data_IF_725268334869
#
_entry.id   IF_725268334869
#
_cell.length_a   1.000
_cell.length_b   1.000
_cell.length_c   1.000
_cell.angle_alpha   90.00
_cell.angle_beta   90.00
_cell.angle_gamma   90.00
#
_symmetry.space_group_name_H-M   'P 1'
#
loop_
_entity.id
_entity.type
_entity.pdbx_description
1 polymer ?
#
# COMPACT_ATOMS: atom_id res chain seq x y z
N UNK A 1 30.89 -0.37 6.58
CA UNK A 1 29.80 1.04 6.00
C UNK A 1 28.52 0.33 5.46
N UNK A 2 29.40 -0.56 4.16
CA UNK A 2 28.33 -1.13 3.44
C UNK A 2 27.40 -2.55 4.00
N UNK A 3 28.11 -3.13 4.66
CA UNK A 3 27.07 -4.07 5.38
C UNK A 3 26.20 -3.46 6.35
N UNK A 4 26.33 -2.40 6.56
CA UNK A 4 25.31 -1.95 7.57
C UNK A 4 24.04 -1.65 6.95
N UNK A 5 24.50 -0.91 5.31
CA UNK A 5 23.61 -0.34 4.65
C UNK A 5 22.71 -1.60 3.93
N UNK A 6 24.01 -2.83 3.80
CA UNK A 6 22.77 -4.01 3.22
C UNK A 6 21.75 -4.89 4.75
N UNK A 7 22.41 -4.62 5.59
CA UNK A 7 21.38 -5.08 6.62
C UNK A 7 20.20 -4.70 7.00
N UNK A 8 20.89 -3.31 6.87
CA UNK A 8 19.69 -1.98 7.07
C UNK A 8 18.19 -2.55 5.37
N UNK A 9 18.52 -2.67 4.27
CA UNK A 9 17.53 -2.53 2.87
C UNK A 9 17.35 -3.86 2.67
N UNK A 10 18.28 -4.44 3.06
CA UNK A 10 17.90 -6.47 2.61
C UNK A 10 17.37 -7.08 3.62
N UNK A 11 18.12 -7.20 4.90
CA UNK A 11 17.37 -7.80 6.36
C UNK A 11 16.88 -6.85 7.38
N UNK A 12 16.50 -6.07 6.62
CA UNK A 12 15.18 -5.29 7.44
C UNK A 12 15.60 -4.59 9.00
N UNK A 13 17.19 -4.44 9.31
CA UNK A 13 17.74 -4.28 10.42
C UNK A 13 17.44 -2.72 10.91
N UNK A 14 16.95 -2.34 12.15
CA UNK A 14 16.95 -1.03 12.80
C UNK A 14 18.54 -0.77 12.49
N UNK A 15 18.29 0.89 12.67
CA UNK A 15 19.62 1.61 12.84
C UNK A 15 20.51 1.00 14.36
N UNK A 16 19.61 0.94 14.91
CA UNK A 16 20.06 0.54 16.43
C UNK A 16 20.42 -0.83 16.78
N UNK A 17 20.09 -1.78 16.05
CA UNK A 17 21.04 -3.47 16.06
C UNK A 17 21.86 -3.27 15.11
N UNK A 18 22.18 -2.57 14.04
CA UNK A 18 23.21 -2.42 13.41
C UNK A 18 24.47 -1.91 13.92
N UNK A 19 23.93 -0.37 14.84
CA UNK A 19 25.00 0.00 15.88
C UNK A 19 25.75 -0.98 17.23
N UNK A 20 24.79 -2.16 17.58
CA UNK A 20 24.56 -2.68 18.58
C UNK A 20 25.60 -3.89 18.36
N UNK A 21 25.46 -4.26 16.44
CA UNK A 21 26.22 -5.52 16.13
C UNK A 21 27.50 -5.13 15.70
N UNK A 22 27.40 -3.67 15.42
CA UNK A 22 29.26 -2.91 15.23
C UNK A 22 29.44 -2.73 16.61
N UNK A 23 29.10 -2.82 17.63
CA UNK A 23 29.82 -2.16 18.97
C UNK A 23 29.72 -0.63 18.59
N UNK A 24 28.85 0.32 17.98
CA UNK A 24 29.65 1.58 17.88
C UNK A 24 27.81 2.50 18.01
N UNK A 25 28.29 3.61 18.46
CA UNK A 25 26.99 4.58 18.97
C UNK A 25 26.05 4.71 17.85
N UNK A 26 24.52 5.02 18.18
CA UNK A 26 23.58 4.90 17.05
C UNK A 26 24.16 6.22 16.12
N UNK A 27 24.55 7.11 16.78
CA UNK A 27 24.61 8.08 15.18
C UNK A 27 25.83 8.04 14.45
N UNK A 28 27.12 7.36 15.19
CA UNK A 28 27.74 7.06 14.35
C UNK A 28 27.45 5.86 13.22
N UNK A 29 26.93 5.02 13.42
CA UNK A 29 25.72 4.22 12.54
C UNK A 29 24.64 4.57 11.60
N UNK A 30 24.51 5.54 12.34
CA UNK A 30 23.15 6.31 11.12
C UNK A 30 24.12 7.50 10.00
N UNK A 31 25.20 8.04 10.23
CA UNK A 31 25.75 9.10 9.71
C UNK A 31 26.54 7.93 9.00
N UNK A 32 27.17 7.16 9.48
CA UNK A 32 27.83 6.28 8.06
C UNK A 32 26.93 5.56 7.11
N UNK A 33 25.89 5.37 7.83
CA UNK A 33 24.80 4.72 6.49
C UNK A 33 24.20 5.41 5.80
N UNK A 34 23.87 6.79 6.18
CA UNK A 34 23.59 8.16 5.40
C UNK A 34 24.11 8.03 4.70
N UNK A 35 25.72 8.10 4.78
CA UNK A 35 26.67 8.46 3.45
C UNK A 35 26.92 7.77 2.82
N UNK A 36 27.00 6.87 2.95
CA UNK A 36 26.44 5.49 2.26
C UNK A 36 25.90 5.33 1.16
N UNK A 37 24.40 5.41 1.73
CA UNK A 37 23.31 5.57 1.54
C UNK A 37 22.98 6.27 -0.03
N UNK A 38 23.38 7.72 0.81
CA UNK A 38 23.45 9.23 -0.09
C UNK A 38 24.56 8.54 -1.48
N UNK A 39 26.34 8.56 -1.04
CA UNK A 39 27.22 8.32 -2.08
C UNK A 39 26.46 7.52 -3.23
N UNK A 40 25.61 5.99 -2.70
CA UNK A 40 24.88 4.69 -3.80
C UNK A 40 24.32 5.52 -4.47
N UNK A 41 23.34 6.01 -3.81
CA UNK A 41 22.08 6.33 -4.57
C UNK A 41 21.31 7.49 -4.91
N UNK A 42 22.49 8.97 -4.51
CA UNK A 42 21.56 9.90 -4.86
C UNK A 42 22.97 10.90 -5.43
N UNK A 43 24.27 10.22 -5.34
CA UNK A 43 25.00 11.27 -5.96
C UNK A 43 26.02 10.57 -6.67
N UNK A 44 25.05 9.12 -7.35
CA UNK A 44 25.68 8.36 -8.77
C UNK A 44 25.32 9.46 -9.82
N UNK A 45 26.15 10.06 -10.50
CA UNK A 45 25.77 10.82 -12.14
C UNK A 45 25.15 9.81 -13.47
N UNK A 46 25.34 8.33 -13.38
CA UNK A 46 24.52 7.83 -14.28
C UNK A 46 23.25 7.70 -13.90
N UNK A 47 22.98 7.71 -12.46
CA UNK A 47 21.44 7.18 -11.70
C UNK A 47 20.34 7.49 -12.89
N UNK A 48 20.38 8.83 -13.46
CA UNK A 48 19.46 8.88 -14.80
C UNK A 48 19.43 8.25 -16.37
N UNK A 49 20.76 7.34 -16.57
CA UNK A 49 20.93 7.02 -17.75
C UNK A 49 20.22 6.22 -17.70
N UNK A 50 19.66 5.83 -19.06
CA UNK A 50 18.68 4.77 -20.06
C UNK A 50 17.31 4.52 -19.45
N UNK A 51 16.84 5.66 -18.28
CA UNK A 51 15.72 5.65 -17.88
C UNK A 51 14.79 5.98 -19.25
N UNK A 52 13.70 4.86 -19.50
CA UNK A 52 12.53 5.03 -20.33
C UNK A 52 11.30 4.34 -19.74
N UNK A 53 10.87 3.88 -18.62
CA UNK A 53 9.89 3.65 -17.56
C UNK A 53 10.56 4.32 -16.67
N UNK A 54 9.47 5.65 -16.29
CA UNK A 54 8.98 5.80 -14.83
C UNK A 54 8.09 4.96 -14.44
N UNK A 55 8.27 5.08 -12.58
CA UNK A 55 7.21 4.60 -11.67
C UNK A 55 6.91 5.51 -10.87
N UNK A 56 5.77 6.15 -10.69
CA UNK A 56 6.00 7.27 -9.25
C UNK A 56 4.87 6.61 -8.67
N UNK A 57 5.00 6.59 -7.53
CA UNK A 57 4.20 6.36 -6.32
C UNK A 57 4.10 7.35 -4.97
N UNK A 58 3.31 7.37 -4.33
CA UNK A 58 3.49 8.34 -3.11
C UNK A 58 3.62 7.12 -2.09
N UNK A 59 4.20 7.63 -0.98
CA UNK A 59 4.09 7.12 0.49
C UNK A 59 4.25 8.13 1.67
N UNK A 60 3.66 7.68 2.70
CA UNK A 60 3.52 8.33 3.64
C UNK A 60 4.87 8.47 4.24
N UNK A 61 5.25 9.01 4.86
CA UNK A 61 6.94 9.68 5.18
C UNK A 61 6.62 9.91 6.92
N UNK A 62 5.45 10.39 7.54
CA UNK A 62 5.41 10.88 8.79
C UNK A 62 3.96 10.77 8.93
N UNK A 63 3.71 10.16 10.38
CA UNK A 63 2.37 10.49 10.91
C UNK A 63 2.15 11.55 11.90
N UNK A 64 2.62 12.76 11.02
CA UNK A 64 2.68 14.10 11.52
C UNK A 64 1.41 14.78 11.50
N UNK A 65 0.67 15.68 12.01
CA UNK A 65 -0.71 16.59 12.35
C UNK A 65 -0.11 17.87 11.44
N UNK A 66 1.22 18.23 11.13
CA UNK A 66 1.45 19.51 10.67
C UNK A 66 2.67 19.20 9.53
N UNK A 67 2.91 19.55 8.53
CA UNK A 67 3.89 19.67 7.49
C UNK A 67 3.76 18.53 6.29
N UNK A 68 4.47 17.83 5.38
CA UNK A 68 4.66 17.22 4.40
C UNK A 68 3.94 15.64 5.04
N UNK A 69 3.12 15.28 5.07
CA UNK A 69 3.37 13.77 5.84
C UNK A 69 3.30 12.66 4.47
N UNK A 70 3.41 13.06 3.21
CA UNK A 70 4.08 12.44 2.16
C UNK A 70 5.15 12.56 1.41
N UNK A 71 5.71 11.51 1.03
CA UNK A 71 6.53 12.16 -0.12
C UNK A 71 6.45 11.11 -1.61
N UNK A 72 6.54 11.81 -2.65
CA UNK A 72 6.47 10.77 -4.08
C UNK A 72 7.82 10.23 -4.43
N UNK A 73 7.70 9.08 -4.41
CA UNK A 73 9.29 8.14 -4.58
C UNK A 73 9.02 8.01 -6.17
N UNK A 74 10.26 8.21 -7.06
CA UNK A 74 10.28 8.30 -8.48
C UNK A 74 11.23 7.24 -8.53
N UNK A 75 10.94 6.22 -9.14
CA UNK A 75 11.80 5.08 -9.54
C UNK A 75 11.83 4.60 -11.08
N UNK A 76 12.97 4.30 -11.66
CA UNK A 76 13.21 3.21 -12.98
C UNK A 76 12.61 2.35 -13.09
N UNK A 77 11.75 2.21 -14.02
CA UNK A 77 11.20 0.56 -14.14
C UNK A 77 12.15 -0.11 -15.49
N UNK A 78 12.55 0.58 -16.09
CA UNK A 78 13.24 -0.04 -17.49
C UNK A 78 14.05 -1.03 -17.39
N UNK A 79 14.83 -1.29 -16.37
CA UNK A 79 15.56 -2.59 -15.67
C UNK A 79 14.15 -3.79 -15.60
N UNK A 80 13.36 -3.65 -15.16
CA UNK A 80 12.33 -4.31 -15.03
C UNK A 80 11.11 -4.98 -16.04
N UNK A 81 11.16 -3.71 -16.81
CA UNK A 81 10.28 -4.34 -18.35
C UNK A 81 11.63 -5.11 -19.19
N UNK A 82 12.98 -4.62 -19.27
CA UNK A 82 13.92 -5.76 -20.17
C UNK A 82 13.97 -6.32 -19.52
N UNK A 83 13.66 -6.94 -18.31
CA UNK A 83 14.42 -8.02 -17.43
C UNK A 83 15.83 -8.23 -17.25
N UNK A 84 16.63 -7.04 -17.31
CA UNK A 84 17.77 -6.60 -17.24
C UNK A 84 18.11 -6.54 -15.74
N UNK A 85 17.25 -6.13 -14.58
CA UNK A 85 18.00 -5.99 -13.61
C UNK A 85 16.25 -5.58 -12.37
N UNK A 86 16.50 -5.08 -11.26
CA UNK A 86 15.62 -4.98 -10.35
C UNK A 86 15.43 -3.21 -10.35
N UNK A 87 13.96 -2.84 -10.44
CA UNK A 87 13.86 -1.42 -10.19
C UNK A 87 14.60 -0.24 -9.78
N UNK A 88 15.15 0.36 -10.04
CA UNK A 88 16.02 1.63 -9.45
C UNK A 88 15.75 2.96 -8.64
N UNK A 89 15.95 3.08 -7.62
CA UNK A 89 15.64 4.31 -6.92
C UNK A 89 16.11 5.74 -7.35
N UNK A 90 15.20 6.62 -8.39
CA UNK A 90 15.51 7.92 -9.34
C UNK A 90 16.13 8.88 -8.01
N UNK A 91 14.52 9.54 -7.19
CA UNK A 91 14.29 10.12 -6.07
C UNK A 91 13.04 9.52 -5.07
N UNK A 92 13.36 10.51 -4.47
CA UNK A 92 12.34 10.73 -2.87
C UNK A 92 12.02 12.55 -2.42
N UNK A 93 11.00 12.99 -3.27
CA UNK A 93 10.71 14.48 -3.16
C UNK A 93 9.41 14.40 -2.47
N UNK A 94 9.80 15.63 -1.15
CA UNK A 94 8.82 15.87 -0.04
C UNK A 94 7.28 16.09 -0.61
N UNK A 95 6.27 15.91 -0.31
CA UNK A 95 5.26 16.04 -0.76
C UNK A 95 4.77 15.10 -2.20
N UNK A 96 3.61 15.64 -2.50
CA UNK A 96 2.79 14.64 -2.66
C UNK A 96 1.45 15.20 -4.02
N UNK A 97 2.08 16.34 -4.56
CA UNK A 97 1.08 17.41 -5.16
C UNK A 97 1.58 17.25 -6.89
N UNK A 98 0.46 17.57 -7.94
CA UNK A 98 1.05 17.48 -9.28
C UNK A 98 2.49 18.65 -9.67
N UNK A 99 2.24 19.89 -8.88
CA UNK A 99 3.58 20.46 -8.63
C UNK A 99 5.06 19.88 -7.84
N UNK A 100 4.97 19.00 -7.35
CA UNK A 100 6.45 18.12 -6.80
C UNK A 100 6.71 17.36 -8.49
N UNK A 101 5.78 16.84 -8.53
CA UNK A 101 5.88 15.68 -9.61
C UNK A 101 6.09 16.88 -10.95
N UNK A 102 5.62 17.79 -11.31
CA UNK A 102 5.89 18.59 -12.53
C UNK A 102 7.20 19.79 -12.64
N UNK A 103 7.59 20.04 -10.70
CA UNK A 103 8.74 20.51 -10.74
C UNK A 103 10.10 19.56 -10.90
N UNK A 104 9.84 18.63 -10.65
CA UNK A 104 10.99 17.21 -10.51
C UNK A 104 10.76 16.72 -12.20
N UNK A 105 10.10 16.80 -12.93
CA UNK A 105 10.41 16.51 -14.21
C UNK A 105 11.07 17.44 -15.06
N UNK A 106 10.60 18.63 -15.07
CA UNK A 106 10.66 20.09 -15.44
C UNK A 106 12.18 20.29 -15.39
N UNK A 107 12.76 19.92 -14.18
CA UNK A 107 14.56 19.93 -13.97
C UNK A 107 15.46 19.14 -14.47
N UNK A 108 14.65 17.66 -15.26
CA UNK A 108 15.41 17.15 -16.25
C UNK A 108 15.69 17.87 -17.67
N UNK A 109 16.30 17.62 -18.04
CA UNK A 109 16.77 17.82 -19.98
C UNK A 109 15.41 17.41 -20.49
N UNK A 110 15.63 18.12 -21.91
CA UNK A 110 14.41 18.00 -22.60
C UNK A 110 14.64 16.35 -23.03
N UNK A 111 16.45 16.35 -23.61
CA UNK A 111 16.63 14.68 -24.10
C UNK A 111 16.73 14.02 -23.58
N UNK A 112 16.56 14.25 -22.12
CA UNK A 112 15.80 13.48 -21.23
C UNK A 112 14.89 13.06 -21.28
N UNK A 113 14.08 13.83 -21.07
CA UNK A 113 12.41 13.70 -21.08
C UNK A 113 11.63 13.35 -22.63
N UNK A 114 12.31 13.50 -23.58
CA UNK A 114 12.14 12.97 -24.70
C UNK A 114 12.63 11.00 -24.71
N UNK A 115 13.56 10.68 -23.84
CA UNK A 115 13.59 9.47 -23.92
C UNK A 115 12.30 8.74 -23.08
N UNK A 116 11.94 9.06 -22.18
CA UNK A 116 10.58 8.56 -21.38
C UNK A 116 9.56 7.88 -22.29
N UNK A 117 9.41 6.72 -22.18
CA UNK A 117 8.12 6.29 -23.22
C UNK A 117 7.27 5.91 -22.34
N UNK A 118 7.08 5.87 -21.34
CA UNK A 118 6.03 5.33 -20.05
C UNK A 118 6.24 5.81 -18.99
N UNK A 119 4.95 6.16 -18.00
CA UNK A 119 4.99 6.45 -16.39
C UNK A 119 4.00 5.12 -16.12
N UNK A 120 4.51 4.51 -15.08
CA UNK A 120 3.18 4.37 -14.31
C UNK A 120 2.84 4.88 -13.33
N UNK A 121 1.91 5.05 -12.57
CA UNK A 121 1.33 5.97 -11.80
C UNK A 121 0.29 5.24 -10.87
N UNK A 122 -0.49 5.87 -9.87
CA UNK A 122 -1.46 5.53 -9.06
C UNK A 122 -2.51 6.16 -9.76
N UNK A 123 -3.85 6.02 -9.24
CA UNK A 123 -4.95 6.46 -9.40
C UNK A 123 -4.79 8.53 -9.61
N UNK A 124 -4.18 8.85 -9.17
CA UNK A 124 -3.80 10.26 -8.66
C UNK A 124 -4.04 11.10 -9.72
N UNK A 125 -4.95 11.98 -10.12
CA UNK A 125 -5.03 12.77 -11.24
C UNK A 125 -3.88 13.95 -10.99
N UNK A 126 -3.31 14.35 -10.42
CA UNK A 126 -2.23 15.49 -10.31
C UNK A 126 -0.99 14.52 -10.69
N UNK A 127 -0.42 13.36 -10.51
CA UNK A 127 0.69 12.60 -11.43
C UNK A 127 0.18 12.67 -12.84
N UNK A 128 -1.03 12.49 -13.17
CA UNK A 128 -1.26 12.10 -14.66
C UNK A 128 -1.25 13.67 -15.39
N UNK A 129 -1.66 14.79 -14.73
CA UNK A 129 -1.58 15.83 -15.52
C UNK A 129 -0.29 16.41 -15.65
N UNK A 130 0.85 16.04 -14.64
CA UNK A 130 2.09 17.01 -14.28
C UNK A 130 2.75 15.59 -15.71
N UNK A 131 2.61 14.39 -15.71
CA UNK A 131 3.38 13.46 -16.88
C UNK A 131 2.60 13.41 -18.65
N UNK A 132 1.68 14.45 -18.45
CA UNK A 132 0.96 14.55 -19.66
C UNK A 132 1.49 15.95 -20.10
N UNK A 133 2.14 17.19 -19.41
CA UNK A 133 2.46 18.64 -19.29
C UNK A 133 4.16 18.54 -20.27
N UNK A 134 4.74 17.55 -19.19
CA UNK A 134 5.90 17.38 -19.05
C UNK A 134 6.65 16.23 -20.13
N UNK A 135 5.58 15.34 -20.30
CA UNK A 135 6.11 14.33 -21.19
C UNK A 135 5.51 14.12 -21.99
N UNK A 136 4.83 14.55 -23.02
CA UNK A 136 3.16 14.27 -23.68
C UNK A 136 3.79 13.14 -24.61
N UNK A 137 5.02 12.82 -24.70
CA UNK A 137 4.87 11.95 -25.34
C UNK A 137 4.97 10.25 -24.99
N UNK A 138 4.90 9.97 -23.59
CA UNK A 138 4.83 9.05 -22.81
C UNK A 138 3.71 8.69 -22.60
N UNK A 139 3.42 7.58 -22.58
CA UNK A 139 2.48 6.76 -22.31
C UNK A 139 2.23 6.77 -20.87
N UNK A 140 0.79 7.32 -20.52
CA UNK A 140 0.23 6.88 -18.88
C UNK A 140 -0.25 5.77 -18.81
N UNK A 141 0.35 4.59 -17.44
CA UNK A 141 -0.17 3.41 -17.20
C UNK A 141 -0.88 3.32 -15.75
N UNK A 142 -1.61 3.24 -15.40
CA UNK A 142 -2.52 2.97 -14.18
C UNK A 142 -1.76 1.77 -13.29
N UNK A 143 -1.12 1.59 -12.25
CA UNK A 143 -0.54 0.80 -12.13
C UNK A 143 -1.68 -0.26 -11.93
N UNK A 144 -1.55 -1.61 -11.61
CA UNK A 144 -2.42 -2.74 -11.61
C UNK A 144 -2.31 -2.60 -9.98
N UNK A 145 -1.65 -2.62 -9.35
CA UNK A 145 -1.70 -2.59 -7.63
C UNK A 145 -2.71 -2.11 -7.25
N UNK A 146 -2.70 -0.67 -7.61
CA UNK A 146 -3.43 0.54 -7.32
C UNK A 146 -4.57 0.06 -8.01
N UNK A 147 -4.75 -0.04 -9.52
CA UNK A 147 -6.48 -1.41 -9.63
C UNK A 147 -7.26 -1.86 -8.85
N UNK A 148 -6.26 -3.02 -8.39
CA UNK A 148 -7.12 -4.13 -7.73
C UNK A 148 -7.13 -3.34 -5.88
N UNK A 149 -6.43 -2.58 -5.49
CA UNK A 149 -6.25 -2.17 -4.22
C UNK A 149 -7.50 -0.84 -4.27
N UNK A 150 -7.95 -0.46 -5.04
CA UNK A 150 -9.16 0.25 -5.36
C UNK A 150 -10.32 -0.13 -5.09
N UNK A 151 -10.18 -1.68 -5.89
CA UNK A 151 -11.44 -1.98 -6.22
C UNK A 151 -11.70 -3.34 -4.67
N UNK A 152 -10.80 -3.73 -4.10
CA UNK A 152 -10.87 -3.98 -3.04
C UNK A 152 -11.12 -3.20 -1.73
N UNK A 153 -11.00 -2.21 -1.79
CA UNK A 153 -11.73 -1.42 -1.12
C UNK A 153 -12.86 -0.66 -1.03
N UNK A 154 -13.23 -0.67 -2.67
CA UNK A 154 -14.99 -1.10 -2.90
C UNK A 154 -15.71 -2.08 -2.08
N UNK A 155 -15.14 -3.13 -2.57
CA UNK A 155 -15.41 -4.32 -1.88
C UNK A 155 -15.73 -4.39 -0.49
N UNK A 156 -14.47 -4.25 0.35
CA UNK A 156 -14.63 -3.70 1.66
C UNK A 156 -16.00 -3.11 2.41
N UNK A 157 -15.66 -1.77 1.49
CA UNK A 157 -16.95 -0.90 1.86
C UNK A 157 -18.30 -1.32 1.66
N UNK A 158 -19.04 -1.55 0.47
CA UNK A 158 -19.94 -2.91 0.71
C UNK A 158 -19.73 -3.86 1.48
N UNK A 159 -19.04 -4.35 1.92
CA UNK A 159 -18.99 -5.37 2.52
C UNK A 159 -19.69 -4.56 4.24
N UNK A 160 -18.89 -3.27 4.23
CA UNK A 160 -18.97 -2.75 5.72
C UNK A 160 -20.42 -2.37 5.79
N UNK A 161 -20.97 -1.76 4.66
CA UNK A 161 -22.44 -1.01 4.43
C UNK A 161 -23.45 -2.45 4.57
N UNK A 162 -23.26 -3.37 4.05
CA UNK A 162 -24.19 -4.23 4.00
C UNK A 162 -24.45 -5.39 5.72
N UNK A 163 -22.86 -5.22 6.24
CA UNK A 163 -23.28 -5.62 7.42
C UNK A 163 -23.46 -4.93 8.17
N UNK A 164 -23.32 -3.29 8.20
CA UNK A 164 -23.66 -2.60 9.03
C UNK A 164 -25.85 -2.18 8.83
N UNK A 165 -26.30 -1.90 7.78
CA UNK A 165 -27.38 -2.27 7.64
C UNK A 165 -28.06 -3.61 8.25
N UNK A 166 -27.54 -4.92 8.26
CA UNK A 166 -28.25 -6.53 8.86
C UNK A 166 -28.15 -6.34 10.14
N UNK A 167 -26.93 -5.29 10.76
CA UNK A 167 -26.88 -6.21 12.50
C UNK A 167 -27.21 -4.32 12.75
N UNK A 168 -26.69 -3.55 12.22
CA UNK A 168 -27.45 -2.27 12.92
C UNK A 168 -26.09 -1.66 13.53
N UNK A 169 -25.22 -2.20 13.44
CA UNK A 169 -23.37 -2.62 13.99
C UNK A 169 -22.38 -2.19 13.50
N UNK A 170 -21.10 -1.88 14.00
CA UNK A 170 -19.96 -2.54 13.26
C UNK A 170 -19.60 -3.99 13.85
N UNK A 171 -19.04 -4.38 12.58
CA UNK A 171 -18.94 -6.31 12.40
C UNK A 171 -18.01 -6.61 13.77
N UNK A 172 -18.32 -7.38 14.31
CA UNK A 172 -17.44 -8.47 15.46
C UNK A 172 -16.98 -9.76 14.94
N UNK A 173 -16.40 -10.35 15.84
CA UNK A 173 -15.88 -11.59 15.02
C UNK A 173 -16.81 -12.61 15.12
N UNK A 174 -17.83 -12.49 15.44
CA UNK A 174 -19.01 -13.59 15.22
C UNK A 174 -19.72 -13.43 14.06
N UNK A 175 -19.75 -11.89 13.71
CA UNK A 175 -20.45 -12.00 12.17
C UNK A 175 -20.11 -12.26 11.02
N UNK A 176 -21.09 -13.33 10.33
CA UNK A 176 -20.39 -14.07 8.69
C UNK A 176 -19.81 -13.31 7.91
N UNK A 177 -20.18 -12.00 7.16
CA UNK A 177 -19.69 -10.90 6.70
C UNK A 177 -18.05 -10.46 7.53
N UNK A 178 -17.91 -10.10 8.81
CA UNK A 178 -16.84 -9.38 9.30
C UNK A 178 -15.72 -11.00 9.21
N UNK A 179 -15.73 -11.97 9.73
CA UNK A 179 -15.14 -13.37 9.43
C UNK A 179 -14.64 -13.10 7.90
N UNK A 180 -15.47 -13.25 6.78
CA UNK A 180 -15.47 -13.30 5.33
C UNK A 180 -14.34 -12.43 4.89
N UNK A 181 -14.01 -11.01 5.61
CA UNK A 181 -13.55 -10.23 4.97
C UNK A 181 -12.02 -10.37 4.21
N UNK A 182 -11.23 -11.25 4.67
CA UNK A 182 -10.00 -11.35 4.54
C UNK A 182 -10.50 -12.48 3.34
N UNK A 183 -10.97 -13.59 3.22
CA UNK A 183 -11.37 -14.46 2.13
C UNK A 183 -12.05 -13.82 1.16
N UNK A 184 -12.68 -12.74 1.01
CA UNK A 184 -13.68 -11.91 -0.07
C UNK A 184 -12.43 -10.86 -0.78
N UNK A 185 -11.16 -10.73 -0.09
CA UNK A 185 -9.89 -10.03 -0.72
C UNK A 185 -8.77 -10.91 -1.28
N UNK A 186 -9.41 -12.31 -1.03
CA UNK A 186 -8.81 -13.41 -2.01
C UNK A 186 -8.92 -13.76 -3.48
N UNK A 187 -8.00 -14.18 -4.16
CA UNK A 187 -8.33 -13.85 -5.54
C UNK A 187 -8.82 -15.33 -5.68
N UNK A 188 -9.93 -15.88 -6.05
CA UNK A 188 -10.63 -16.82 -6.59
C UNK A 188 -9.52 -18.24 -6.56
N UNK A 189 -8.79 -18.01 -7.57
CA UNK A 189 -7.83 -18.99 -7.97
C UNK A 189 -6.70 -19.44 -6.55
N UNK A 190 -6.69 -18.90 -5.68
CA UNK A 190 -5.91 -19.39 -3.97
C UNK A 190 -6.78 -19.29 -3.49
N UNK A 191 -8.15 -19.62 -3.37
CA UNK A 191 -8.92 -20.37 -2.02
C UNK A 191 -8.71 -21.39 -2.00
N UNK A 192 -8.66 -22.01 -1.06
CA UNK A 192 -8.79 -23.54 -0.23
C UNK A 192 -10.55 -23.83 -0.41
N UNK A 193 -10.43 -25.42 -0.93
CA UNK A 193 -11.79 -25.48 -1.07
C UNK A 193 -12.89 -25.44 0.59
N UNK A 194 -12.33 -25.03 1.98
CA UNK A 194 -12.73 -24.53 2.98
C UNK A 194 -12.96 -23.58 2.93
N UNK A 195 -12.58 -22.09 2.12
CA UNK A 195 -12.59 -21.15 1.92
C UNK A 195 -13.63 -20.75 0.30
N UNK A 196 -13.53 -21.61 -0.13
CA UNK A 196 -14.79 -21.40 -1.18
C UNK A 196 -16.57 -21.49 -0.63
N UNK A 197 -16.31 -23.07 0.27
CA UNK A 197 -17.96 -23.49 0.66
C UNK A 197 -18.51 -22.39 1.87
N UNK A 198 -17.26 -21.45 2.33
CA UNK A 198 -17.62 -20.82 3.20
C UNK A 198 -18.53 -19.13 2.60
N UNK A 199 -17.49 -19.35 1.78
CA UNK A 199 -18.10 -18.10 0.69
C UNK A 199 -19.39 -18.36 -0.42
N UNK A 200 -19.68 -19.61 -1.09
CA UNK A 200 -20.92 -20.35 -1.06
C UNK A 200 -21.84 -20.15 0.20
N UNK A 201 -22.04 -20.42 1.53
CA UNK A 201 -22.54 -20.18 2.10
C UNK A 201 -23.36 -18.87 2.42
N UNK A 202 -21.97 -17.98 2.57
CA UNK A 202 -22.14 -16.48 2.57
C UNK A 202 -23.37 -16.12 1.70
N UNK A 203 -23.03 -16.48 0.09
CA UNK A 203 -23.75 -16.05 -0.62
C UNK A 203 -25.13 -16.40 -1.21
N UNK A 204 -25.33 -17.77 -0.09
CA UNK A 204 -27.00 -18.32 -0.57
C UNK A 204 -27.84 -17.14 0.70
N UNK A 205 -27.35 -16.12 1.24
CA UNK A 205 -28.11 -15.64 1.94
C UNK A 205 -28.47 -14.09 1.21
N UNK A 206 -29.32 -14.04 0.38
CA UNK A 206 -29.86 -12.84 -0.44
C UNK A 206 -29.28 -11.38 -0.26
N UNK A 207 -29.59 -11.28 1.33
CA UNK A 207 -28.92 -9.91 2.65
C UNK A 207 -27.69 -9.62 1.66
N UNK A 208 -26.50 -11.06 1.40
CA UNK A 208 -25.49 -10.39 0.87
C UNK A 208 -25.10 -10.01 -1.00
N UNK A 209 -26.60 -10.22 -1.58
CA UNK A 209 -26.48 -10.08 -2.94
C UNK A 209 -25.87 -8.78 -3.01
N UNK A 210 -25.77 -7.42 -3.17
CA UNK A 210 -24.37 -6.27 -3.36
C UNK A 210 -23.14 -7.04 -3.09
N UNK A 211 -23.06 -7.28 -1.78
CA UNK A 211 -21.43 -7.98 -1.41
C UNK A 211 -20.59 -8.71 -2.62
N UNK A 212 -21.71 -10.11 -2.97
CA UNK A 212 -21.17 -11.04 -3.54
C UNK A 212 -21.18 -10.73 -5.23
N UNK A 213 -22.26 -9.80 -5.48
CA UNK A 213 -21.77 -8.71 -6.84
C UNK A 213 -20.39 -7.97 -7.07
N UNK A 214 -20.74 -7.09 -6.15
CA UNK A 214 -19.17 -6.49 -5.76
C UNK A 214 -17.72 -7.48 -6.03
N UNK A 215 -17.76 -8.61 -5.27
CA UNK A 215 -16.83 -9.49 -5.40
C UNK A 215 -16.25 -9.90 -6.63
N UNK A 216 -17.58 -10.41 -7.59
CA UNK A 216 -17.59 -10.98 -8.84
C UNK A 216 -17.15 -9.96 -9.60
N UNK A 217 -16.98 -8.53 -9.56
CA UNK A 217 -15.83 -7.33 -10.27
C UNK A 217 -14.93 -7.86 -9.69
N UNK A 218 -14.70 -7.86 -8.64
CA UNK A 218 -13.16 -7.63 -8.15
C UNK A 218 -12.44 -8.64 -8.83
N UNK A 219 -13.11 -10.27 -8.47
CA UNK A 219 -12.65 -11.45 -9.24
C UNK A 219 -12.19 -11.35 -10.93
N UNK A 220 -13.13 -10.11 -11.61
CA UNK A 220 -13.19 -10.22 -13.20
C UNK A 220 -11.76 -9.47 -13.21
N UNK A 221 -11.50 -8.58 -12.20
CA UNK A 221 -10.19 -7.92 -12.57
C UNK A 221 -9.15 -8.10 -11.95
N UNK A 222 -9.47 -8.94 -10.98
CA UNK A 222 -7.99 -10.18 -11.02
C UNK A 222 -8.03 -10.70 -11.84
N UNK A 223 -8.71 -11.68 -12.59
CA UNK A 223 -8.52 -12.38 -13.38
C UNK A 223 -7.96 -12.24 -14.73
N UNK A 224 -8.32 -10.66 -15.48
CA UNK A 224 -8.23 -9.67 -16.13
C UNK A 224 -6.05 -9.54 -16.03
N UNK A 225 -6.01 -9.10 -15.00
CA UNK A 225 -4.55 -8.68 -14.74
C UNK A 225 -3.67 -10.51 -14.20
N UNK A 226 -4.32 -11.26 -14.19
CA UNK A 226 -3.36 -12.53 -13.89
C UNK A 226 -3.72 -13.40 -14.97
N UNK A 227 -3.89 -13.02 -16.53
CA UNK A 227 -4.30 -14.06 -17.80
C UNK A 227 -2.68 -13.86 -18.10
N UNK A 228 -2.42 -15.22 -18.34
CA UNK A 228 -1.36 -15.39 -19.34
C UNK A 228 -0.79 -14.76 -20.47
N UNK A 229 -1.69 -14.47 -21.47
CA UNK A 229 -1.51 -13.49 -22.58
C UNK A 229 -2.28 -12.30 -22.44
N UNK A 230 -1.04 -11.32 -22.29
CA UNK A 230 -1.75 -9.71 -22.42
C UNK A 230 -2.99 -9.53 -22.90
N UNK A 231 -2.80 -10.02 -24.29
CA UNK A 231 -3.99 -10.11 -25.32
C UNK A 231 -5.49 -9.82 -24.61
N UNK A 232 -4.79 -11.52 -23.57
CA UNK A 232 -6.44 -12.02 -23.15
C UNK A 232 -6.87 -11.26 -22.09
N UNK A 233 -5.65 -11.00 -21.44
CA UNK A 233 -5.87 -10.11 -20.46
C UNK A 233 -6.41 -8.29 -20.43
N UNK A 234 -5.91 -7.98 -21.33
CA UNK A 234 -6.88 -6.45 -21.89
C UNK A 234 -7.77 -6.93 -22.55
N UNK A 235 -8.62 -7.97 -23.13
CA UNK A 235 -9.77 -8.24 -23.64
C UNK A 235 -10.84 -8.48 -22.71
N UNK A 236 -10.22 -9.00 -21.47
CA UNK A 236 -11.11 -9.04 -19.89
C UNK A 236 -11.49 -7.85 -19.52
N UNK A 237 -10.17 -7.12 -19.18
CA UNK A 237 -10.80 -5.95 -18.64
C UNK A 237 -11.01 -4.95 -19.59
N UNK A 238 -11.46 -4.75 -21.03
CA UNK A 238 -12.17 -4.17 -21.28
C UNK A 238 -13.42 -4.50 -21.60
N UNK A 239 -13.86 -6.04 -21.63
CA UNK A 239 -15.03 -5.99 -21.28
C UNK A 239 -15.81 -6.23 -20.01
N UNK A 240 -15.03 -5.74 -18.94
CA UNK A 240 -15.50 -5.78 -17.93
C UNK A 240 -15.65 -4.05 -17.74
N UNK A 241 -14.90 -3.04 -18.15
CA UNK A 241 -15.21 -1.82 -18.47
C UNK A 241 -16.39 -1.52 -18.95
N UNK A 242 -16.45 -2.04 -20.30
CA UNK A 242 -17.86 -2.10 -20.85
C UNK A 242 -19.09 -2.54 -20.40
N UNK A 243 -19.12 -3.31 -19.43
CA UNK A 243 -20.15 -4.12 -18.66
C UNK A 243 -20.47 -2.99 -17.27
N UNK A 244 -19.67 -2.12 -16.98
CA UNK A 244 -19.93 -1.03 -16.30
C UNK A 244 -19.86 0.19 -16.44
N UNK A 245 -19.76 0.06 -17.75
CA UNK A 245 -20.42 1.07 -19.05
C UNK A 245 -22.04 1.24 -19.48
N UNK A 246 -21.73 -0.23 -19.52
CA UNK A 246 -23.52 -0.30 -19.56
C UNK A 246 -24.40 0.00 -18.63
N UNK A 247 -24.08 -0.63 -17.37
CA UNK A 247 -24.82 -0.84 -16.47
C UNK A 247 -24.47 -0.71 -15.06
N UNK A 248 -24.55 -0.14 -13.70
CA UNK A 248 -24.25 -0.53 -12.75
C UNK A 248 -25.76 -0.78 -11.82
N UNK A 249 -26.03 -1.73 -11.34
CA UNK A 249 -27.09 -1.90 -10.75
C UNK A 249 -27.63 -1.43 -9.41
N UNK A 250 -28.81 -0.70 -9.02
CA UNK A 250 -29.32 0.12 -7.96
C UNK A 250 -28.82 -0.56 -6.36
N UNK A 251 -28.16 -0.25 -5.91
CA UNK A 251 -27.58 -0.54 -4.39
C UNK A 251 -25.97 -0.99 -4.81
N UNK A 252 -25.14 -0.88 -5.37
CA UNK A 252 -24.25 -1.07 -5.46
C UNK A 252 -23.34 0.09 -6.00
N UNK A 253 -23.47 1.60 -4.72
CA UNK A 253 -23.02 2.63 -4.76
C UNK A 253 -21.24 2.71 -5.05
N UNK A 254 -20.78 1.92 -4.46
CA UNK A 254 -19.13 1.48 -4.28
C UNK A 254 -18.68 0.93 -5.36
N UNK A 255 -19.59 -0.31 -6.19
CA UNK A 255 -19.11 -0.04 -7.74
C UNK A 255 -19.44 0.86 -8.59
N UNK A 256 -20.72 1.63 -8.93
CA UNK A 256 -21.13 2.68 -9.65
C UNK A 256 -19.27 3.98 -9.40
N UNK A 257 -18.87 3.82 -7.85
CA UNK A 257 -17.65 4.58 -7.83
C UNK A 257 -16.43 4.38 -8.45
N UNK A 258 -16.03 3.14 -8.37
CA UNK A 258 -15.04 2.19 -9.09
C UNK A 258 -15.49 2.35 -10.38
N UNK A 259 -16.45 2.07 -10.95
CA UNK A 259 -16.98 2.43 -12.54
C UNK A 259 -16.62 3.50 -12.83
N UNK A 260 -17.30 4.93 -12.49
CA UNK A 260 -16.56 6.12 -12.78
C UNK A 260 -15.26 6.31 -13.14
N UNK A 261 -14.16 5.52 -12.15
CA UNK A 261 -12.76 5.31 -12.19
C UNK A 261 -12.19 4.94 -13.72
N UNK A 262 -12.73 3.62 -13.20
CA UNK A 262 -12.27 2.55 -14.41
C UNK A 262 -12.25 3.02 -16.20
N UNK A 263 -13.72 3.60 -16.00
CA UNK A 263 -14.10 4.37 -17.19
C UNK A 263 -13.38 5.71 -17.38
N UNK A 264 -13.31 6.55 -16.77
CA UNK A 264 -12.49 7.97 -16.77
C UNK A 264 -10.94 7.69 -17.47
N UNK A 265 -10.46 6.66 -16.61
CA UNK A 265 -8.99 6.39 -16.78
C UNK A 265 -8.87 4.46 -17.65
N UNK A 266 -10.08 4.48 -18.56
CA UNK A 266 -9.83 3.33 -19.06
C UNK A 266 -8.75 2.63 -20.28
N UNK A 267 -8.10 4.30 -21.26
CA UNK A 267 -6.71 4.12 -21.14
C UNK A 267 -5.43 3.62 -20.80
N UNK A 268 -5.32 4.39 -19.23
CA UNK A 268 -4.42 4.49 -18.57
C UNK A 268 -4.49 2.64 -18.17
N UNK A 269 -5.61 1.99 -17.84
CA UNK A 269 -5.35 0.82 -17.19
C UNK A 269 -5.35 -0.45 -18.49
N UNK A 270 -6.00 0.29 -19.91
CA UNK A 270 -5.64 -0.79 -20.38
C UNK A 270 -3.99 -0.89 -21.06
N UNK A 271 -3.37 0.43 -20.73
CA UNK A 271 -2.04 0.57 -21.52
C UNK A 271 -0.97 -0.10 -20.83
N UNK A 272 -1.75 -1.02 -19.49
CA UNK A 272 -0.37 -2.05 -19.13
C UNK A 272 -0.56 -3.57 -19.62
N UNK A 273 -1.52 -3.55 -20.29
CA UNK A 273 -1.48 -5.28 -21.28
C UNK A 273 -0.51 -4.67 -22.47
N UNK A 274 -0.37 -3.68 -23.37
CA UNK A 274 0.03 -3.06 -24.36
C UNK A 274 1.44 -2.62 -23.50
N UNK A 275 1.88 -2.38 -22.54
CA UNK A 275 3.28 -2.14 -21.67
C UNK A 275 3.20 -2.67 -20.89
N UNK A 276 3.58 -4.46 -20.72
CA UNK A 276 3.18 -5.07 -19.56
C UNK A 276 4.90 -4.97 -18.53
N UNK A 277 4.93 -5.24 -17.56
CA UNK A 277 6.06 -5.21 -16.57
C UNK A 277 6.44 -3.73 -15.98
N UNK A 278 5.18 -2.97 -16.18
CA UNK A 278 5.39 -1.18 -15.95
C UNK A 278 4.74 -1.49 -14.40
N UNK A 279 5.33 -2.16 -13.54
CA UNK A 279 3.90 -2.07 -12.27
C UNK A 279 4.95 -1.36 -11.21
N UNK A 280 4.42 -0.69 -10.86
CA UNK A 280 5.20 -0.46 -9.26
C UNK A 280 5.30 -1.01 -7.61
N UNK A 281 4.83 -2.03 -8.10
CA UNK A 281 4.11 -3.06 -6.84
C UNK A 281 5.26 -4.25 -7.21
N UNK A 282 5.61 -5.39 -5.94
CA UNK A 282 6.80 -6.29 -6.66
C UNK A 282 5.66 -7.40 -7.58
N UNK A 283 5.87 -7.28 -8.52
CA UNK A 283 4.75 -8.32 -9.65
C UNK A 283 4.81 -9.68 -8.56
N UNK A 284 3.75 -10.50 -8.90
CA UNK A 284 4.14 -12.18 -8.20
C UNK A 284 4.53 -12.52 -9.64
N UNK A 285 5.99 -13.10 -9.87
CA UNK A 285 6.74 -13.58 -10.55
C UNK A 285 6.19 -15.06 -10.72
N UNK A 286 5.32 -14.55 -11.96
CA UNK A 286 4.88 -16.09 -12.58
C UNK A 286 5.56 -17.42 -13.05
N UNK A 287 6.64 -17.27 -12.61
CA UNK A 287 7.91 -18.38 -12.41
C UNK A 287 7.67 -19.09 -11.26
N UNK A 288 7.10 -20.04 -11.19
CA UNK A 288 7.04 -21.26 -10.09
C UNK A 288 7.49 -21.86 -11.28
N UNK A 289 9.16 -22.46 -11.16
CA UNK A 289 9.55 -23.58 -11.64
C UNK A 289 9.08 -24.47 -10.84
N UNK A 290 8.66 -25.56 -11.46
CA UNK A 290 8.12 -26.99 -10.61
C UNK A 290 9.39 -27.11 -9.90
N UNK A 291 9.80 -27.75 -8.67
CA UNK A 291 10.91 -28.29 -7.97
C UNK A 291 11.52 -27.45 -7.17
N UNK A 292 11.23 -26.15 -6.69
CA UNK A 292 11.73 -25.22 -5.71
C UNK A 292 11.38 -25.10 -4.67
N UNK A 293 12.06 -25.73 -3.43
CA UNK A 293 11.62 -25.38 -2.25
C UNK A 293 11.22 -24.00 -1.49
N UNK A 294 10.19 -24.24 -1.11
CA UNK A 294 9.57 -22.96 -0.55
C UNK A 294 9.92 -22.16 0.81
N UNK A 295 11.28 -21.68 0.39
CA UNK A 295 12.00 -20.48 1.31
C UNK A 295 10.92 -19.36 1.66
N UNK A 296 9.99 -19.48 2.68
CA UNK A 296 9.64 -17.79 2.91
C UNK A 296 10.65 -16.77 2.75
N UNK A 297 10.55 -15.98 1.60
CA UNK A 297 10.72 -14.38 1.59
C UNK A 297 9.90 -14.07 2.97
N UNK A 298 10.36 -12.89 3.75
CA UNK A 298 9.00 -12.34 4.50
C UNK A 298 9.01 -10.94 3.73
N UNK A 299 7.53 -10.66 3.29
CA UNK A 299 7.02 -9.71 2.10
C UNK A 299 7.11 -8.21 3.14
N UNK A 300 7.71 -7.42 2.56
CA UNK A 300 7.67 -6.14 3.27
C UNK A 300 5.78 -6.16 4.16
N UNK A 301 5.84 -5.56 4.80
CA UNK A 301 4.54 -5.48 5.93
C UNK A 301 3.71 -4.66 5.17
N UNK A 302 2.92 -5.03 4.96
CA UNK A 302 1.27 -3.99 4.38
C UNK A 302 1.11 -2.99 5.24
N UNK A 303 0.92 -1.82 5.24
CA UNK A 303 1.05 -0.22 6.00
C UNK A 303 0.16 -0.91 7.42
N UNK A 304 -1.08 -1.91 7.33
CA UNK A 304 -1.93 -1.86 8.33
C UNK A 304 -1.74 -3.06 9.31
N UNK A 305 -0.46 -3.44 9.45
CA UNK A 305 -0.08 -4.49 10.44
C UNK A 305 0.93 -3.49 11.09
N UNK A 306 1.16 -2.36 11.73
CA UNK A 306 1.59 -1.76 12.54
C UNK A 306 0.73 -2.42 13.74
N UNK A 307 1.63 -3.36 14.64
CA UNK A 307 0.48 -3.67 16.37
C UNK A 307 0.33 -2.63 16.92
N UNK A 308 -0.57 -3.36 17.28
CA UNK A 308 -0.82 -2.40 19.12
C UNK A 308 0.07 -3.03 19.78
N UNK A 309 0.78 -2.74 20.57
CA UNK A 309 1.34 -3.84 21.36
C UNK A 309 0.37 -4.15 22.51
N UNK A 310 0.57 -5.74 22.63
CA UNK A 310 -0.53 -6.18 23.23
C UNK A 310 0.39 -6.24 24.84
N UNK A 311 -1.01 -5.99 25.62
CA UNK A 311 -0.34 -6.00 27.37
C UNK A 311 0.31 -7.45 27.94
N UNK A 312 1.69 -7.10 28.09
CA UNK A 312 1.80 -7.85 28.90
C UNK A 312 1.35 -8.30 30.33
N UNK A 313 0.67 -9.91 30.91
CA UNK A 313 0.58 -10.36 32.01
C UNK A 313 0.80 -9.91 32.98
N UNK A 314 -0.19 -9.29 33.50
CA UNK A 314 0.52 -9.08 35.15
C UNK A 314 1.39 -9.66 35.81
N UNK A 315 2.43 -10.01 36.59
CA UNK A 315 3.43 -10.44 37.33
C UNK A 315 2.74 -9.65 38.94
N UNK A 316 1.84 -10.76 39.58
CA UNK A 316 1.43 -10.41 40.81
C UNK A 316 2.68 -9.88 41.77
N UNK A 317 3.26 -8.73 42.55
CA UNK A 317 4.44 -8.79 43.29
C UNK A 317 3.79 -9.63 44.89
N UNK A 318 4.78 -10.23 45.10
CA UNK A 318 4.63 -10.90 46.47
C UNK A 318 5.22 -9.94 47.57
N UNK A 319 3.88 -9.86 48.40
CA UNK A 319 3.90 -8.88 50.04
C UNK A 319 5.29 -9.30 50.56
N UNK A 320 5.99 -8.40 50.99
CA UNK A 320 7.09 -8.92 52.48
C UNK A 320 6.06 -8.53 53.53
N UNK A 321 6.82 -9.60 55.06
CA UNK A 321 6.15 -9.18 55.73
C UNK A 321 6.35 -7.95 56.66
N UNK A 322 5.29 -7.83 57.28
CA UNK A 322 4.78 -6.66 58.56
C UNK A 322 5.68 -6.77 59.35
N UNK A 323 6.21 -5.59 59.99
CA UNK A 323 6.90 -5.08 61.40
C UNK A 323 6.20 -3.52 61.91
N UNK A 324 5.36 -3.81 62.68
CA UNK A 324 4.84 -2.79 63.79
C UNK A 324 5.53 -1.78 64.10
N UNK A 325 5.67 -0.73 64.23
CA UNK A 325 5.38 -0.16 65.56
C UNK A 325 4.86 1.20 65.56
N UNK A 326 3.97 2.01 66.09
CA UNK A 326 4.20 3.30 66.67
C UNK A 326 4.22 4.65 66.06
N UNK A 327 2.95 5.42 65.78
CA UNK A 327 2.41 6.85 66.62
C UNK A 327 1.45 7.29 66.10
N UNK A 328 0.60 7.46 66.15
CA UNK A 328 -0.12 8.76 66.29
C UNK A 328 0.11 10.08 67.24
N UNK A 329 -0.60 11.17 66.85
CA UNK A 329 -1.53 11.78 66.36
C UNK A 329 -1.11 13.13 65.63
N UNK A 330 -1.96 14.14 65.12
CA UNK A 330 -2.42 15.41 65.38
C UNK A 330 -3.09 16.33 64.18
N UNK A 331 -4.21 16.49 63.85
CA UNK A 331 -4.69 17.37 62.84
C UNK A 331 -4.92 18.59 63.88
N UNK A 332 -4.79 20.07 62.50
CA UNK A 332 -5.97 20.13 62.84
C UNK A 332 -6.43 21.44 61.58
N UNK A 333 -7.86 21.11 61.56
CA UNK A 333 -8.68 22.08 60.78
C UNK A 333 -8.06 23.81 60.22
N UNK A 334 -9.01 24.04 59.28
CA UNK A 334 -9.98 25.53 59.22
C UNK A 334 -8.38 25.65 57.65
N UNK A 335 -9.56 26.92 56.71
CA UNK A 335 -10.53 27.02 56.52
C UNK A 335 -11.14 27.89 55.22
N UNK A 336 -12.14 28.07 54.98
CA UNK A 336 -13.06 28.49 53.88
C UNK A 336 -12.41 29.63 53.47
N UNK A 337 -12.81 30.29 52.46
CA UNK A 337 -13.32 31.49 52.23
C UNK A 337 -13.42 31.48 50.11
N UNK A 338 -14.74 32.04 49.72
CA UNK A 338 -15.17 32.45 48.71
C UNK A 338 -14.38 33.60 48.45
N UNK A 339 -14.46 33.92 46.99
CA UNK A 339 -15.40 35.13 46.05
C UNK A 339 -14.94 34.96 44.81
N UNK A 340 -15.35 34.96 43.43
CA UNK A 340 -16.55 35.96 43.13
C UNK A 340 -15.64 36.38 41.71
N UNK A 341 -16.02 36.53 40.66
CA UNK A 341 -16.13 37.08 39.45
C UNK A 341 -16.05 38.75 39.59
N UNK A 342 -15.58 39.35 38.55
CA UNK A 342 -16.65 39.82 37.09
C UNK A 342 -15.57 39.01 36.17
#
# INVERSE_FOLDING_TARGET
VEWGLRALALECMSVSRVAAALGISWHTANNAILTSAQATLLDDPHRFDGVEVLGVDEHVWRHTRRGDRYVTVIIDLTPVRDRSGPARLLDVVPGRSKKVLKTWLAARGESWRGRVEVVAMDGFTGFKSAAGEELPQARAVMDPFHVVSLAGDKLDQCRRRIQRAITGRRGRAGDRLYRARRTLLTGAGLLTDAQVGRLETLFADDRHAAVQASWGVYQRLIQAYRAEEAGLGKYLMQRLIDSLRQAVPDGLEEIQTLARTLISRSQDVLAYFDRPRTSNGPTPSHQRTPGAPTRHRPGLPQPHQLHHPQPHPHRTPQRPPDNNHLNQPTSPTYNTLKHEEP
#
